data_IF_941740320204
#
_entry.id   IF_941740320204
#
_cell.length_a   1.000
_cell.length_b   1.000
_cell.length_c   1.000
_cell.angle_alpha   90.00
_cell.angle_beta   90.00
_cell.angle_gamma   90.00
#
_symmetry.space_group_name_H-M   'P 1'
#
loop_
_entity.id
_entity.type
_entity.pdbx_description
1 polymer ?
#
# COMPACT_ATOMS: atom_id res chain seq x y z
N UNK A 1 42.36 -64.45 -42.01
CA UNK A 1 41.94 -65.24 -41.07
C UNK A 1 42.18 -64.58 -40.21
N UNK A 2 41.24 -64.22 -39.29
CA UNK A 2 40.50 -63.87 -37.98
C UNK A 2 39.19 -62.19 -38.22
N UNK A 3 38.25 -63.04 -38.38
CA UNK A 3 36.67 -62.69 -38.14
C UNK A 3 36.99 -61.61 -36.35
N UNK A 4 36.47 -60.23 -36.29
CA UNK A 4 36.69 -59.75 -35.51
C UNK A 4 35.01 -59.09 -35.45
N UNK A 5 34.42 -59.50 -34.34
CA UNK A 5 32.90 -59.29 -34.39
C UNK A 5 32.75 -58.07 -33.42
N UNK A 6 32.00 -56.94 -34.61
CA UNK A 6 31.72 -55.86 -34.45
C UNK A 6 30.45 -55.80 -33.59
N UNK A 7 30.80 -55.57 -31.92
CA UNK A 7 29.68 -55.04 -31.00
C UNK A 7 28.96 -53.82 -30.47
N UNK A 8 27.99 -53.70 -32.34
CA UNK A 8 26.58 -52.73 -31.98
C UNK A 8 26.19 -52.62 -30.29
N UNK A 9 26.90 -51.91 -29.60
CA UNK A 9 26.19 -51.22 -28.06
C UNK A 9 24.85 -50.26 -28.71
N UNK A 10 24.03 -50.32 -28.41
CA UNK A 10 22.70 -49.70 -28.90
C UNK A 10 22.78 -48.53 -27.52
N UNK A 11 23.01 -47.53 -27.30
CA UNK A 11 22.95 -46.52 -26.66
C UNK A 11 21.45 -45.42 -26.82
N UNK A 12 20.74 -46.34 -25.99
CA UNK A 12 19.12 -45.55 -25.74
C UNK A 12 19.74 -44.57 -25.36
N UNK A 13 19.10 -43.74 -25.70
CA UNK A 13 19.09 -42.10 -25.26
C UNK A 13 17.68 -42.29 -24.52
N UNK A 14 17.84 -42.10 -23.27
CA UNK A 14 16.13 -41.65 -22.38
C UNK A 14 16.30 -40.38 -22.26
N UNK A 15 15.83 -39.32 -23.44
CA UNK A 15 15.26 -38.30 -23.45
C UNK A 15 14.48 -37.76 -22.75
N UNK A 16 14.54 -37.75 -21.57
CA UNK A 16 13.96 -36.95 -20.43
C UNK A 16 13.21 -35.64 -21.15
N UNK A 17 11.91 -35.77 -21.74
CA UNK A 17 11.15 -34.61 -21.52
C UNK A 17 10.79 -34.15 -20.33
N UNK A 18 11.37 -32.90 -20.11
CA UNK A 18 11.03 -32.12 -18.84
C UNK A 18 10.22 -31.18 -19.42
N UNK A 19 8.66 -32.01 -18.94
CA UNK A 19 7.64 -31.07 -19.37
C UNK A 19 7.87 -29.62 -18.55
N UNK A 20 8.47 -28.74 -18.89
CA UNK A 20 8.68 -27.53 -17.61
C UNK A 20 6.95 -26.74 -18.43
N UNK A 21 6.24 -27.22 -16.92
CA UNK A 21 5.23 -26.88 -17.14
C UNK A 21 5.34 -25.30 -16.44
N UNK A 22 5.66 -24.90 -17.86
CA UNK A 22 5.62 -23.09 -17.60
C UNK A 22 4.38 -22.93 -17.66
N UNK A 23 3.80 -22.60 -16.00
CA UNK A 23 2.26 -21.65 -15.93
C UNK A 23 2.45 -20.59 -16.62
N UNK A 24 2.18 -20.27 -17.49
CA UNK A 24 2.12 -19.17 -18.02
C UNK A 24 0.62 -18.13 -17.75
N UNK A 25 0.45 -18.03 -16.50
CA UNK A 25 0.13 -17.58 -15.78
C UNK A 25 0.42 -16.14 -16.66
N UNK A 26 -0.34 -15.66 -17.33
CA UNK A 26 -0.36 -14.44 -17.96
C UNK A 26 -0.49 -13.69 -16.81
N UNK A 27 0.21 -12.66 -16.83
CA UNK A 27 -0.07 -11.43 -16.21
C UNK A 27 -0.59 -10.95 -16.97
N UNK A 28 -1.70 -10.37 -17.23
CA UNK A 28 -2.73 -9.67 -17.83
C UNK A 28 -2.21 -8.28 -17.06
N UNK A 29 -0.82 -7.41 -16.57
CA UNK A 29 0.10 -6.72 -16.89
C UNK A 29 -1.07 -5.64 -15.11
N UNK A 30 -1.89 -6.34 -14.78
CA UNK A 30 -1.76 -5.69 -13.66
C UNK A 30 -0.61 -5.49 -12.42
N UNK A 31 -0.52 -4.73 -12.72
CA UNK A 31 0.88 -4.70 -11.49
C UNK A 31 -0.31 -4.49 -9.96
N UNK A 32 -0.30 -5.00 -9.40
CA UNK A 32 -1.20 -5.73 -8.47
C UNK A 32 -0.23 -4.39 -6.79
N UNK A 33 0.85 -3.88 -7.20
CA UNK A 33 1.90 -3.55 -5.96
C UNK A 33 1.11 -1.57 -6.61
N UNK A 34 0.50 -1.78 -8.00
CA UNK A 34 -0.30 -0.07 -7.99
C UNK A 34 -1.86 -0.04 -7.43
N UNK A 35 -2.28 -1.02 -7.18
CA UNK A 35 -3.63 -0.93 -6.70
C UNK A 35 -3.58 -0.85 -4.78
N UNK A 36 -2.77 -1.41 -3.99
CA UNK A 36 -2.20 -1.16 -2.93
C UNK A 36 -1.87 0.32 -2.22
N UNK A 37 -1.76 0.99 -1.37
CA UNK A 37 -1.39 1.88 -0.98
C UNK A 37 -0.06 1.95 -0.60
N UNK A 38 1.04 2.58 -0.64
CA UNK A 38 2.12 2.22 -0.25
C UNK A 38 2.53 3.39 0.72
N UNK A 39 1.78 4.49 1.02
CA UNK A 39 2.32 5.30 2.46
C UNK A 39 0.68 6.16 2.77
N UNK A 40 0.72 6.26 4.14
CA UNK A 40 -0.31 7.25 4.80
C UNK A 40 -0.13 8.37 4.42
N UNK A 41 -0.46 9.22 4.52
CA UNK A 41 -0.22 10.84 4.23
C UNK A 41 -1.50 12.17 4.76
N UNK A 42 -0.82 13.10 5.72
CA UNK A 42 -1.49 14.06 5.39
C UNK A 42 -1.43 15.16 4.25
N UNK A 43 -2.57 15.30 3.48
CA UNK A 43 -2.72 16.17 2.93
C UNK A 43 -2.99 17.97 3.32
N UNK A 44 -1.90 18.60 3.16
CA UNK A 44 -1.57 19.87 4.09
C UNK A 44 -2.07 20.87 2.82
N UNK A 45 -3.19 22.04 2.92
CA UNK A 45 -3.00 23.28 2.50
C UNK A 45 -1.71 23.68 2.74
N UNK A 46 -1.71 24.57 1.58
CA UNK A 46 -0.52 25.78 1.45
C UNK A 46 -0.85 26.76 0.23
N UNK A 47 -1.58 27.93 1.39
CA UNK A 47 -1.78 29.20 0.12
C UNK A 47 -2.53 28.34 -1.02
N UNK A 48 -2.65 28.96 -2.18
CA UNK A 48 -3.20 28.35 -3.30
C UNK A 48 -2.62 27.03 -3.83
N UNK A 49 -1.76 26.30 -2.99
CA UNK A 49 -1.61 24.74 -2.94
C UNK A 49 -1.55 23.63 -2.21
N UNK A 50 -0.95 22.53 -2.53
CA UNK A 50 -1.03 22.03 -0.93
C UNK A 50 0.36 21.09 -1.36
N UNK A 51 0.77 20.72 0.16
CA UNK A 51 1.51 19.07 -0.05
C UNK A 51 1.26 17.65 1.04
N UNK A 52 1.85 17.18 0.63
CA UNK A 52 1.82 15.85 1.65
C UNK A 52 2.78 15.29 2.51
N UNK A 53 2.16 15.59 4.16
CA UNK A 53 3.14 15.56 4.82
C UNK A 53 2.96 13.66 5.32
N UNK A 54 3.84 13.02 5.08
CA UNK A 54 4.42 11.89 5.07
C UNK A 54 4.52 10.84 6.72
N UNK A 55 5.50 11.69 6.88
CA UNK A 55 5.51 11.99 8.57
C UNK A 55 6.13 12.91 9.43
N UNK A 56 6.69 13.13 10.50
CA UNK A 56 6.71 14.25 11.47
C UNK A 56 8.12 14.97 10.60
N UNK A 57 9.10 14.43 10.15
CA UNK A 57 9.63 15.33 9.40
C UNK A 57 10.04 15.24 7.70
N UNK A 58 9.29 14.42 7.04
CA UNK A 58 8.91 14.15 5.13
C UNK A 58 7.96 14.95 5.04
N UNK A 59 7.83 15.82 3.79
CA UNK A 59 7.70 16.21 3.02
C UNK A 59 7.44 16.19 1.55
N UNK A 60 6.08 15.73 0.48
CA UNK A 60 6.32 15.43 -0.34
C UNK A 60 5.66 16.42 -1.46
N UNK A 61 6.34 16.64 -2.46
CA UNK A 61 5.41 17.09 -3.48
C UNK A 61 4.66 16.58 -4.56
N UNK A 62 3.37 16.23 -4.94
CA UNK A 62 2.60 16.06 -6.02
C UNK A 62 3.34 16.68 -6.89
N UNK A 63 3.73 16.38 -8.52
CA UNK A 63 4.02 16.87 -9.47
C UNK A 63 2.56 17.03 -10.44
N UNK A 64 1.37 16.00 -9.93
CA UNK A 64 0.31 15.68 -11.01
C UNK A 64 -0.89 15.79 -10.32
N UNK A 65 -0.95 16.16 -9.24
CA UNK A 65 -2.40 16.57 -8.87
C UNK A 65 -2.49 18.37 -8.78
N UNK A 66 -3.92 17.98 -8.85
CA UNK A 66 -4.54 19.62 -8.80
C UNK A 66 -4.82 20.44 -7.45
N UNK A 67 -4.70 21.71 -7.07
CA UNK A 67 -4.18 22.52 -5.85
C UNK A 67 -5.94 22.54 -4.98
N UNK A 68 -6.55 21.77 -5.90
CA UNK A 68 -8.31 21.88 -5.36
C UNK A 68 -8.18 20.41 -4.78
N UNK A 69 -7.93 19.75 -4.96
CA UNK A 69 -7.77 18.19 -4.32
C UNK A 69 -8.20 18.29 -2.60
N UNK A 70 -9.42 17.44 -2.83
CA UNK A 70 -10.24 17.64 -1.50
C UNK A 70 -10.29 18.75 -1.15
N UNK A 71 -11.37 19.76 -2.02
CA UNK A 71 -11.59 20.99 -1.63
C UNK A 71 -10.73 22.06 -1.00
N UNK A 72 -9.58 21.71 -0.91
CA UNK A 72 -8.84 23.03 -0.20
C UNK A 72 -8.44 22.42 1.48
N UNK A 73 -8.52 21.48 1.83
CA UNK A 73 -9.10 20.69 3.20
C UNK A 73 -8.32 20.21 3.76
N UNK A 74 -7.55 20.18 4.78
CA UNK A 74 -6.87 19.21 5.62
C UNK A 74 -7.18 17.81 5.95
N UNK A 75 -6.47 16.69 5.13
CA UNK A 75 -7.45 15.16 4.75
C UNK A 75 -6.00 14.25 5.12
N UNK A 76 -6.58 13.77 6.38
CA UNK A 76 -5.79 12.11 5.65
C UNK A 76 -6.04 11.07 4.98
N UNK A 77 -5.32 10.62 4.42
CA UNK A 77 -5.02 9.96 2.41
C UNK A 77 -4.61 8.83 2.31
N UNK A 78 -4.99 7.59 2.14
CA UNK A 78 -4.19 6.20 1.49
C UNK A 78 -3.76 7.07 0.26
N UNK A 79 -2.18 6.69 0.05
CA UNK A 79 -1.67 7.33 -1.48
C UNK A 79 -0.66 6.00 -1.98
N UNK A 80 -1.00 5.56 -3.21
CA UNK A 80 0.03 5.01 -4.19
C UNK A 80 0.87 6.19 -5.22
N UNK A 81 2.14 6.47 -4.68
CA UNK A 81 2.83 6.87 -5.30
C UNK A 81 3.98 6.50 -5.94
N UNK A 82 4.80 7.31 -7.00
CA UNK A 82 6.32 6.69 -7.46
C UNK A 82 7.37 7.75 -6.97
N UNK A 83 8.41 7.50 -6.54
CA UNK A 83 9.56 8.78 -6.91
C UNK A 83 10.22 9.54 -7.98
N UNK A 84 9.96 10.29 -7.91
CA UNK A 84 10.45 11.22 -9.46
C UNK A 84 11.99 11.74 -8.87
N UNK A 85 12.95 11.99 -10.08
CA UNK A 85 14.39 12.58 -10.19
C UNK A 85 14.03 13.90 -10.13
N UNK A 86 12.64 14.71 -9.93
CA UNK A 86 12.88 16.18 -10.15
C UNK A 86 13.34 16.50 -8.43
N UNK A 87 13.30 17.64 -8.25
CA UNK A 87 14.39 18.31 -6.79
C UNK A 87 13.29 19.22 -6.13
N UNK A 88 13.21 19.32 -5.66
CA UNK A 88 12.72 20.54 -4.77
C UNK A 88 13.54 21.34 -3.58
N UNK A 89 13.18 22.67 -3.35
CA UNK A 89 13.76 23.08 -2.63
C UNK A 89 13.36 23.48 -1.28
N UNK A 90 11.82 23.28 -1.20
CA UNK A 90 10.85 23.36 -0.03
C UNK A 90 10.41 21.86 0.27
N UNK A 91 10.72 21.11 -0.27
CA UNK A 91 9.75 19.48 0.05
C UNK A 91 10.79 18.49 -0.13
N UNK A 92 11.27 17.41 0.76
CA UNK A 92 11.95 16.60 0.89
C UNK A 92 12.18 15.67 -0.54
N UNK A 93 10.80 15.61 -1.30
CA UNK A 93 11.15 14.99 -2.41
C UNK A 93 9.66 15.25 -3.15
N UNK A 94 10.33 14.87 -4.76
CA UNK A 94 9.00 14.93 -5.78
C UNK A 94 8.40 13.67 -6.12
N UNK A 95 7.43 13.69 -5.97
CA UNK A 95 6.75 12.37 -6.01
C UNK A 95 5.25 12.55 -7.02
N UNK A 96 5.34 11.15 -8.08
CA UNK A 96 4.41 11.26 -9.18
C UNK A 96 3.04 10.27 -8.37
N UNK A 97 1.69 10.67 -8.12
CA UNK A 97 0.47 9.89 -7.39
C UNK A 97 0.04 9.11 -8.48
N UNK A 98 0.40 7.98 -8.23
CA UNK A 98 -1.13 7.26 -8.95
C UNK A 98 -2.56 6.80 -8.86
N UNK A 99 -2.61 7.32 -7.54
CA UNK A 99 -3.94 7.25 -6.48
C UNK A 99 -3.91 7.79 -5.33
N UNK A 100 -4.79 8.76 -4.84
CA UNK A 100 -5.34 8.97 -3.50
C UNK A 100 -6.56 9.05 -3.12
N UNK A 101 -6.94 8.58 -2.20
CA UNK A 101 -8.13 8.16 -1.50
C UNK A 101 -8.32 8.81 0.15
N UNK A 102 -9.29 9.14 0.57
CA UNK A 102 -9.21 10.08 1.73
C UNK A 102 -9.55 8.95 3.22
N UNK A 103 -9.13 8.85 3.93
CA UNK A 103 -9.50 7.94 5.12
C UNK A 103 -10.12 8.91 5.71
N UNK A 104 -11.35 8.12 6.32
CA UNK A 104 -12.57 8.47 7.61
C UNK A 104 -11.76 9.27 8.47
N UNK A 105 -11.74 10.44 8.92
CA UNK A 105 -11.21 10.62 10.04
C UNK A 105 -12.57 11.48 11.07
N UNK A 106 -12.00 11.27 12.72
CA UNK A 106 -12.83 11.42 13.57
C UNK A 106 -12.15 11.92 14.61
N UNK A 107 -13.08 12.84 15.70
CA UNK A 107 -11.98 13.22 16.59
C UNK A 107 -12.55 12.32 17.60
N UNK A 108 -11.66 12.23 18.56
CA UNK A 108 -11.41 11.33 19.73
C UNK A 108 -12.68 11.60 20.48
N UNK A 109 -13.21 10.55 21.28
CA UNK A 109 -14.31 11.12 22.49
C UNK A 109 -13.45 11.26 23.89
N UNK A 110 -14.05 11.97 24.75
CA UNK A 110 -13.50 11.73 26.29
C UNK A 110 -14.50 10.69 26.59
N UNK A 111 -13.41 9.72 27.34
CA UNK A 111 -13.65 8.73 27.96
C UNK A 111 -14.72 9.37 29.33
N UNK A 112 -16.15 8.30 29.71
CA UNK A 112 -17.09 8.78 30.69
C UNK A 112 -16.56 8.70 32.04
N UNK A 113 -15.33 7.52 31.97
CA UNK A 113 -14.92 7.75 33.45
C UNK A 113 -15.37 5.60 33.89
N UNK A 114 -16.15 5.09 33.01
CA UNK A 114 -15.63 3.94 33.15
C UNK A 114 -16.53 2.94 31.91
N UNK A 115 -15.77 1.88 32.09
CA UNK A 115 -16.14 0.99 30.45
C UNK A 115 -17.50 0.95 30.60
N UNK A 116 -18.48 0.65 31.23
CA UNK A 116 -20.02 0.50 31.08
C UNK A 116 -20.01 1.74 30.66
N UNK A 117 -20.06 2.74 30.96
CA UNK A 117 -20.91 4.27 30.76
C UNK A 117 -20.32 4.13 28.95
N UNK A 118 -18.74 3.64 28.76
CA UNK A 118 -18.45 4.21 27.67
C UNK A 118 -19.31 2.85 26.90
N UNK A 119 -19.15 2.17 27.12
CA UNK A 119 -19.97 1.04 26.51
C UNK A 119 -21.55 1.04 26.09
N UNK A 120 -22.43 1.27 26.62
CA UNK A 120 -23.26 2.40 26.70
C UNK A 120 -23.35 3.34 25.90
N UNK A 121 -23.13 4.33 25.82
CA UNK A 121 -23.06 5.58 24.81
C UNK A 121 -22.04 5.43 23.47
N UNK A 122 -21.07 4.62 23.21
CA UNK A 122 -20.30 4.64 22.27
C UNK A 122 -20.24 3.10 21.45
N UNK A 123 -20.82 1.77 22.19
CA UNK A 123 -20.78 0.97 21.48
C UNK A 123 -20.00 0.15 21.90
N UNK A 124 -19.93 -1.43 22.05
CA UNK A 124 -18.50 -2.16 22.38
C UNK A 124 -18.44 -3.07 21.21
N UNK A 125 -18.89 -3.41 19.68
CA UNK A 125 -18.47 -3.63 19.07
C UNK A 125 -17.00 -4.54 18.50
N UNK A 126 -16.94 -5.58 18.81
CA UNK A 126 -15.44 -6.20 18.05
C UNK A 126 -14.65 -5.38 16.78
N UNK A 127 -13.78 -5.25 17.31
CA UNK A 127 -13.14 -4.91 16.25
C UNK A 127 -11.39 -5.43 16.43
N UNK A 128 -10.66 -6.60 15.30
CA UNK A 128 -9.46 -6.71 15.66
C UNK A 128 -8.58 -5.21 15.09
N UNK A 129 -7.52 -4.95 15.81
CA UNK A 129 -6.23 -3.99 15.37
C UNK A 129 -5.84 -4.73 14.22
N UNK A 130 -5.44 -4.58 13.01
CA UNK A 130 -4.29 -5.09 12.61
C UNK A 130 -2.66 -4.51 12.42
N UNK A 131 -1.61 -4.77 13.19
CA UNK A 131 -0.58 -4.25 13.59
C UNK A 131 0.60 -4.57 12.38
N UNK A 132 0.41 -3.64 11.66
CA UNK A 132 1.51 -3.56 10.46
C UNK A 132 1.78 -1.85 9.93
N UNK A 133 2.34 -1.58 9.42
CA UNK A 133 2.57 0.02 8.58
C UNK A 133 1.90 0.79 8.76
N UNK A 134 0.59 0.25 8.47
CA UNK A 134 -0.47 1.51 8.53
C UNK A 134 -1.30 1.94 9.63
N UNK A 135 -1.22 1.35 10.90
CA UNK A 135 -1.36 1.52 11.90
C UNK A 135 -0.45 2.47 12.75
N UNK A 136 -0.59 3.62 12.84
CA UNK A 136 0.72 4.54 13.34
C UNK A 136 0.15 5.76 14.06
N UNK A 137 1.20 6.48 15.21
CA UNK A 137 0.68 7.55 15.27
C UNK A 137 1.61 8.72 14.74
N UNK A 138 1.28 9.40 13.63
CA UNK A 138 2.18 10.37 12.66
C UNK A 138 1.39 11.89 12.74
N UNK A 139 1.89 12.59 12.94
CA UNK A 139 1.23 14.06 12.29
C UNK A 139 0.52 14.90 13.06
N UNK A 140 0.19 13.98 14.22
CA UNK A 140 -0.86 14.72 15.36
C UNK A 140 -2.20 13.64 14.81
N UNK A 141 -2.48 12.34 14.14
CA UNK A 141 -3.27 11.31 13.66
C UNK A 141 -2.87 10.42 14.15
N UNK A 142 -3.83 9.71 15.10
CA UNK A 142 -3.72 8.19 15.23
C UNK A 142 -4.06 7.50 14.29
N UNK A 143 -3.92 6.67 12.86
CA UNK A 143 -4.03 6.25 11.88
C UNK A 143 -4.52 4.74 12.88
N UNK A 144 -5.34 3.95 12.36
CA UNK A 144 -5.93 2.65 12.67
C UNK A 144 -6.40 1.88 11.86
N UNK A 145 -5.92 0.95 10.99
CA UNK A 145 -6.40 -0.51 10.32
C UNK A 145 -6.84 -1.54 11.14
N UNK A 146 -8.05 -1.74 11.10
CA UNK A 146 -8.78 -2.79 11.59
C UNK A 146 -9.71 -3.44 10.79
N UNK A 147 -9.93 -4.80 11.15
CA UNK A 147 -10.75 -5.54 11.01
C UNK A 147 -12.54 -5.79 11.82
N UNK A 148 -13.66 -5.46 11.49
CA UNK A 148 -14.59 -5.88 11.98
C UNK A 148 -15.46 -6.92 11.00
N UNK A 149 -16.10 -7.72 11.99
CA UNK A 149 -17.39 -8.59 11.44
C UNK A 149 -18.35 -8.04 11.04
N UNK A 150 -18.55 -7.76 9.92
CA UNK A 150 -19.92 -7.58 9.26
C UNK A 150 -20.94 -8.30 9.18
N UNK A 151 -21.98 -8.15 10.27
CA UNK A 151 -23.16 -8.86 10.87
C UNK A 151 -23.83 -8.55 9.45
N UNK A 152 -24.32 -9.18 8.08
CA UNK A 152 -25.57 -9.06 7.72
C UNK A 152 -26.35 -9.68 8.19
#
# INVERSE_FOLDING_TARGET
MKTTKLFTTGAIALTTMALTLTSCLKDDGTDLDALVPNAVVTVKPSGDSFFLQLDDNTTLRANNLKPTIFDGKEVRALVNYTQTSEKSEKYNQVIHVNWIDSILTKKPVPSLGSDTENREKYGDDMGDIVRDGETVAEDGYLTIRFRALWGG
#
